data_IF_096950550929
#
_entry.id   IF_096950550929
#
_cell.length_a   1.000
_cell.length_b   1.000
_cell.length_c   1.000
_cell.angle_alpha   90.00
_cell.angle_beta   90.00
_cell.angle_gamma   90.00
#
_symmetry.space_group_name_H-M   'P 1'
#
loop_
_entity.id
_entity.type
_entity.pdbx_description
1 polymer ?
#
# COMPACT_ATOMS: atom_id res chain seq x y z
N UNK A 1 16.75 4.24 9.16
CA UNK A 1 15.89 5.45 8.13
C UNK A 1 14.34 5.26 8.51
N UNK A 2 13.64 6.36 8.75
CA UNK A 2 12.52 6.00 8.87
C UNK A 2 11.79 6.11 7.66
N UNK A 3 10.15 5.74 7.60
CA UNK A 3 9.55 5.70 6.41
C UNK A 3 9.30 6.77 5.77
N UNK A 4 9.03 7.76 6.44
CA UNK A 4 9.12 8.81 5.90
C UNK A 4 10.29 9.28 5.46
N UNK A 5 11.38 9.39 5.69
CA UNK A 5 13.05 9.80 5.18
C UNK A 5 13.23 8.79 3.65
N UNK A 6 12.83 7.44 3.82
CA UNK A 6 12.87 6.61 2.73
C UNK A 6 12.07 6.90 1.42
N UNK A 7 10.53 7.21 1.83
CA UNK A 7 9.70 7.33 1.48
C UNK A 7 9.75 8.64 0.29
N UNK A 8 10.26 9.68 1.03
CA UNK A 8 11.01 11.14 0.49
C UNK A 8 11.84 10.70 -0.68
N UNK A 9 12.66 10.19 -0.09
CA UNK A 9 14.19 9.75 -1.16
C UNK A 9 13.54 9.19 -2.47
N UNK A 10 13.23 8.34 -2.05
CA UNK A 10 12.20 7.06 -2.98
C UNK A 10 11.45 7.41 -3.93
N UNK A 11 10.76 8.48 -3.45
CA UNK A 11 9.88 9.27 -4.52
C UNK A 11 10.77 10.36 -5.40
N UNK A 12 11.59 10.78 -5.46
CA UNK A 12 12.55 11.75 -5.99
C UNK A 12 13.16 10.77 -7.38
N UNK A 13 13.24 9.62 -6.90
CA UNK A 13 13.51 8.19 -8.19
C UNK A 13 12.57 8.13 -8.81
N UNK A 14 11.05 8.31 -8.85
CA UNK A 14 10.01 8.16 -9.47
C UNK A 14 9.90 9.33 -10.37
N UNK A 15 9.02 8.60 -12.06
CA UNK A 15 8.99 9.87 -12.60
C UNK A 15 7.78 10.12 -12.11
N UNK A 16 7.48 11.97 -12.39
CA UNK A 16 6.79 12.58 -11.91
C UNK A 16 5.39 12.03 -12.16
N UNK A 17 4.88 11.68 -13.50
CA UNK A 17 3.65 10.83 -13.58
C UNK A 17 3.24 10.01 -12.60
N UNK A 18 4.46 9.10 -12.04
CA UNK A 18 3.82 8.20 -11.51
C UNK A 18 4.06 8.47 -9.96
N UNK A 19 4.22 9.25 -9.50
CA UNK A 19 4.58 10.12 -8.15
C UNK A 19 3.06 9.69 -7.21
N UNK A 20 2.15 10.27 -7.60
CA UNK A 20 0.91 10.31 -7.20
C UNK A 20 0.49 8.30 -7.33
N UNK A 21 0.52 7.52 -7.48
CA UNK A 21 0.49 6.34 -7.68
C UNK A 21 1.11 5.46 -6.51
N UNK A 22 2.53 6.01 -6.47
CA UNK A 22 3.40 5.34 -5.76
C UNK A 22 2.84 5.98 -4.44
N UNK A 23 2.99 7.18 -4.21
CA UNK A 23 2.29 7.70 -2.83
C UNK A 23 1.39 7.06 -1.74
N UNK A 24 0.52 6.69 -2.76
CA UNK A 24 -1.07 6.34 -2.73
C UNK A 24 -0.88 4.71 -2.26
N UNK A 25 -0.15 4.22 -3.31
CA UNK A 25 0.98 2.29 -2.64
C UNK A 25 1.32 2.55 -1.07
N UNK A 26 2.28 3.45 -1.27
CA UNK A 26 3.02 3.89 0.20
C UNK A 26 1.53 3.91 1.25
N UNK A 27 1.13 4.83 1.34
CA UNK A 27 -0.50 4.89 2.31
C UNK A 27 -0.89 3.72 2.26
N UNK A 28 -1.24 2.98 1.41
CA UNK A 28 -2.31 1.90 1.65
C UNK A 28 -0.93 0.89 2.04
N UNK A 29 -0.04 0.54 1.67
CA UNK A 29 0.46 -0.56 2.72
C UNK A 29 0.69 -0.13 4.21
N UNK A 30 1.05 1.25 4.28
CA UNK A 30 1.16 1.95 6.15
C UNK A 30 -0.14 1.60 6.71
N UNK A 31 -1.34 1.60 5.82
CA UNK A 31 -2.40 1.72 6.26
C UNK A 31 -3.00 0.06 6.63
N UNK A 32 -2.77 -0.90 6.21
CA UNK A 32 -3.14 -2.04 6.14
C UNK A 32 -1.98 -2.59 7.28
N UNK A 33 -0.75 -2.35 7.21
CA UNK A 33 0.22 -2.51 8.38
C UNK A 33 -0.29 -1.95 9.41
N UNK A 34 -0.80 -1.20 9.37
CA UNK A 34 -1.27 -0.66 10.82
C UNK A 34 -2.28 -1.14 11.34
N UNK A 35 -3.35 -1.40 10.21
CA UNK A 35 -4.99 -2.27 10.95
C UNK A 35 -4.08 -3.63 11.17
N UNK A 36 -3.20 -3.92 10.61
CA UNK A 36 -2.85 -5.06 11.46
C UNK A 36 -2.62 -5.25 12.69
N UNK A 37 -1.61 -4.45 12.99
CA UNK A 37 -1.25 -4.35 14.38
C UNK A 37 -2.00 -3.94 15.53
N UNK A 38 -3.12 -3.19 15.01
CA UNK A 38 -4.17 -3.23 15.53
C UNK A 38 -5.02 -4.31 16.02
N UNK A 39 -4.87 -5.41 14.92
CA UNK A 39 -5.75 -6.57 15.11
C UNK A 39 -5.01 -7.49 15.55
N UNK A 40 -4.15 -7.61 15.91
CA UNK A 40 -2.92 -8.02 16.71
C UNK A 40 -3.11 -8.14 18.00
N UNK A 41 -3.31 -6.52 18.20
CA UNK A 41 -3.86 -5.68 20.09
C UNK A 41 -4.79 -6.00 20.55
N UNK A 42 -6.01 -6.27 19.93
CA UNK A 42 -7.78 -6.01 20.30
C UNK A 42 -8.02 -7.44 19.50
N UNK A 43 -8.13 -7.84 18.73
CA UNK A 43 -8.74 -8.95 18.60
C UNK A 43 -8.25 -10.17 18.94
N UNK A 44 -6.84 -10.19 19.24
CA UNK A 44 -5.94 -11.48 19.50
C UNK A 44 -6.08 -12.11 18.15
N UNK A 45 -6.03 -11.43 17.15
CA UNK A 45 -5.63 -12.27 15.52
C UNK A 45 -4.86 -11.87 14.85
N UNK A 46 -4.27 -12.36 14.03
CA UNK A 46 -2.81 -12.04 13.31
C UNK A 46 -2.76 -12.74 11.86
N UNK A 47 -2.93 -11.91 10.77
CA UNK A 47 -2.64 -12.36 9.80
C UNK A 47 -1.87 -12.94 9.26
N UNK A 48 -1.23 -13.77 8.32
CA UNK A 48 -0.03 -14.56 8.12
C UNK A 48 0.76 -12.86 7.09
N UNK A 49 1.75 -13.24 6.56
CA UNK A 49 1.91 -12.35 5.91
C UNK A 49 1.58 -12.50 3.76
N UNK A 50 1.18 -13.78 3.48
CA UNK A 50 0.77 -13.95 2.63
C UNK A 50 -0.92 -13.41 2.50
N UNK A 51 -1.78 -13.16 3.90
CA UNK A 51 -3.44 -13.27 4.01
C UNK A 51 -3.47 -11.66 3.75
N UNK A 52 -2.03 -10.71 4.52
CA UNK A 52 -1.70 -9.37 4.50
C UNK A 52 -1.04 -9.05 3.28
N UNK A 53 -0.49 -9.39 2.53
CA UNK A 53 -0.44 -9.00 0.42
C UNK A 53 -1.57 -9.17 0.03
N UNK A 54 -2.35 -10.42 0.53
CA UNK A 54 -3.54 -10.66 -0.60
C UNK A 54 -4.30 -9.45 -0.35
N UNK A 55 -4.51 -8.87 0.88
CA UNK A 55 -5.16 -7.91 1.34
C UNK A 55 -5.21 -6.25 0.90
N UNK A 56 -3.80 -6.11 0.87
CA UNK A 56 -3.09 -4.96 0.21
C UNK A 56 -3.56 -5.02 -0.89
N UNK A 57 -3.61 -6.06 -2.17
CA UNK A 57 -3.88 -6.33 -3.40
C UNK A 57 -4.93 -6.18 -3.50
N UNK A 58 -6.04 -6.82 -2.66
CA UNK A 58 -7.71 -6.70 -3.32
C UNK A 58 -8.33 -5.25 -3.08
N UNK A 59 -7.78 -4.57 -1.88
CA UNK A 59 -8.21 -3.29 -1.63
C UNK A 59 -7.31 -2.10 -2.42
N UNK A 60 -6.25 -2.63 -2.81
CA UNK A 60 -6.19 -1.78 -4.15
C UNK A 60 -6.63 -2.22 -5.49
N UNK A 61 -7.18 -3.28 -5.73
CA UNK A 61 -8.19 -3.39 -7.04
C UNK A 61 -9.36 -2.98 -6.66
N UNK A 62 -9.72 -3.00 -5.73
CA UNK A 62 -10.71 -1.97 -5.30
C UNK A 62 -11.45 -0.43 -5.45
N UNK A 63 -9.97 0.11 -5.31
CA UNK A 63 -9.42 1.05 -5.35
C UNK A 63 -9.42 1.73 -6.85
N UNK A 64 -9.01 0.84 -7.49
CA UNK A 64 -9.03 1.06 -9.32
C UNK A 64 -10.54 0.62 -9.79
N UNK A 65 -11.24 -0.29 -9.26
CA UNK A 65 -12.30 -0.36 -9.58
C UNK A 65 -13.41 0.90 -9.53
N UNK A 66 -13.36 1.89 -8.17
CA UNK A 66 -13.96 3.05 -7.53
C UNK A 66 -13.15 4.08 -8.92
N UNK A 67 -12.58 3.90 -9.86
CA UNK A 67 -11.96 4.96 -10.49
C UNK A 67 -10.56 5.75 -9.99
N UNK A 68 -9.68 5.09 -9.37
CA UNK A 68 -8.05 5.87 -8.76
C UNK A 68 -7.27 4.89 -9.89
N UNK A 69 -7.35 5.03 -11.26
CA UNK A 69 -6.79 4.60 -12.00
C UNK A 69 -4.43 4.59 -11.92
N UNK A 70 -4.51 5.72 -11.00
CA UNK A 70 -3.21 5.99 -10.44
C UNK A 70 -2.24 4.54 -10.19
N UNK A 71 -3.26 3.84 -9.43
CA UNK A 71 -2.43 3.04 -9.20
C UNK A 71 -2.80 1.57 -10.28
N UNK A 72 -3.48 1.80 -10.92
CA UNK A 72 -3.90 0.55 -11.86
C UNK A 72 -2.40 0.23 -12.32
N UNK A 73 -1.43 1.14 -13.05
CA UNK A 73 -0.19 1.11 -13.42
C UNK A 73 0.95 0.37 -12.75
N UNK A 74 0.51 0.38 -11.57
CA UNK A 74 1.11 -0.31 -10.54
C UNK A 74 1.13 -2.10 -9.89
N UNK A 75 -0.28 -2.18 -10.30
CA UNK A 75 -0.85 -3.11 -9.96
C UNK A 75 -0.78 -4.17 -11.47
N UNK A 76 -0.45 -3.53 -12.52
CA UNK A 76 -0.21 -3.80 -13.84
C UNK A 76 0.93 -5.51 -13.67
N UNK A 77 0.49 -6.30 -13.62
CA UNK A 77 1.65 -7.63 -13.63
C UNK A 77 2.11 -8.27 -12.55
N UNK A 78 1.85 -8.00 -11.47
CA UNK A 78 1.26 -9.02 -9.74
C UNK A 78 0.30 -9.91 -10.19
#
# INVERSE_FOLDING_TARGET
MSIVVWWMDTRLRVAASRRGGFDSLVLLVSWEVWKERNRRTFDGNCLSLSQLLQRIKDEGEEWIGAGFNKLAALFVGI
#
